data_IF_960357512743
#
_entry.id   IF_960357512743
#
_cell.length_a   1.000
_cell.length_b   1.000
_cell.length_c   1.000
_cell.angle_alpha   90.00
_cell.angle_beta   90.00
_cell.angle_gamma   90.00
#
_symmetry.space_group_name_H-M   'P 1'
#
loop_
_entity.id
_entity.type
_entity.pdbx_description
1 polymer ?
#
# COMPACT_ATOMS: atom_id res chain seq x y z
N UNK A 1 31.12 -11.32 20.13
CA UNK A 1 32.01 -11.82 19.19
C UNK A 1 31.58 -12.87 18.32
N UNK A 2 30.46 -13.06 18.38
CA UNK A 2 29.79 -14.40 17.27
C UNK A 2 29.38 -13.63 15.80
N UNK A 3 28.69 -12.12 16.24
CA UNK A 3 28.34 -11.40 14.91
C UNK A 3 29.29 -11.49 13.60
N UNK A 4 30.56 -10.54 14.67
CA UNK A 4 31.55 -10.27 13.41
C UNK A 4 32.08 -11.08 12.65
N UNK A 5 31.66 -12.51 12.59
CA UNK A 5 31.98 -13.41 11.33
C UNK A 5 31.33 -13.33 10.55
N UNK A 6 30.00 -12.51 10.58
CA UNK A 6 28.56 -12.78 9.98
C UNK A 6 29.11 -11.76 8.43
N UNK A 7 29.82 -10.25 9.08
CA UNK A 7 30.48 -9.87 8.04
C UNK A 7 31.02 -10.22 7.07
N UNK A 8 31.88 -11.47 7.38
CA UNK A 8 32.69 -11.67 6.29
C UNK A 8 32.06 -13.14 5.88
N UNK A 9 31.45 -13.89 6.09
CA UNK A 9 31.05 -15.47 5.23
C UNK A 9 29.16 -14.44 4.65
N UNK A 10 29.26 -16.00 3.63
CA UNK A 10 28.06 -15.55 3.04
C UNK A 10 27.18 -16.55 3.81
N UNK A 11 25.80 -16.16 4.52
CA UNK A 11 24.83 -16.90 4.85
C UNK A 11 23.58 -16.71 4.72
N UNK A 12 22.49 -17.54 5.56
CA UNK A 12 20.80 -17.51 5.29
C UNK A 12 20.28 -16.99 6.44
N UNK A 13 19.84 -15.42 6.50
CA UNK A 13 18.90 -15.04 7.71
C UNK A 13 17.43 -15.28 7.17
N UNK A 14 16.68 -15.82 8.48
CA UNK A 14 15.04 -16.24 7.95
C UNK A 14 14.54 -14.94 8.11
N UNK A 15 13.17 -14.59 7.53
CA UNK A 15 12.22 -13.93 7.43
C UNK A 15 11.33 -14.62 8.32
N UNK A 16 10.67 -14.47 9.73
CA UNK A 16 9.73 -15.22 10.06
C UNK A 16 8.96 -14.62 10.05
N UNK A 17 8.24 -13.76 9.04
CA UNK A 17 6.77 -13.47 8.69
C UNK A 17 6.24 -13.51 7.69
N UNK A 18 7.61 -14.21 6.59
CA UNK A 18 7.28 -14.83 5.36
C UNK A 18 7.38 -16.47 5.38
N UNK A 19 8.42 -16.75 6.37
CA UNK A 19 8.84 -18.35 6.63
C UNK A 19 9.87 -18.90 5.69
N UNK A 20 10.54 -17.96 5.10
CA UNK A 20 11.62 -18.20 4.06
C UNK A 20 12.95 -17.45 4.67
N UNK A 21 14.04 -17.21 3.90
CA UNK A 21 15.30 -17.58 3.87
C UNK A 21 15.29 -16.61 2.65
N UNK A 22 16.66 -15.09 3.27
CA UNK A 22 17.15 -14.47 2.64
C UNK A 22 19.05 -14.65 2.63
N UNK A 23 19.47 -15.01 1.40
CA UNK A 23 20.78 -14.98 1.05
C UNK A 23 21.52 -13.97 1.44
N UNK A 24 22.25 -13.83 2.22
CA UNK A 24 23.18 -12.27 2.56
C UNK A 24 24.92 -13.22 2.28
N UNK A 25 25.32 -11.87 1.30
CA UNK A 25 26.57 -12.23 0.18
C UNK A 25 27.45 -10.86 0.65
N UNK A 26 27.96 -10.75 2.09
CA UNK A 26 28.50 -9.21 2.55
C UNK A 26 29.37 -8.49 1.37
N UNK A 27 30.19 -9.30 0.57
CA UNK A 27 31.02 -9.16 -0.87
C UNK A 27 30.60 -8.98 -1.90
N UNK A 28 29.43 -9.25 -1.88
CA UNK A 28 28.95 -9.20 -3.47
C UNK A 28 28.99 -7.79 -3.76
N UNK A 29 28.68 -6.17 -3.38
CA UNK A 29 28.71 -5.19 -4.06
C UNK A 29 30.10 -4.84 -4.38
N UNK A 30 31.78 -5.36 -3.75
CA UNK A 30 32.74 -5.36 -4.07
C UNK A 30 33.23 -5.48 -5.53
N UNK A 31 32.54 -5.98 -6.28
CA UNK A 31 32.40 -6.87 -7.71
C UNK A 31 32.76 -5.01 -8.30
N UNK A 32 33.63 -4.77 -9.34
CA UNK A 32 33.49 -4.08 -10.11
C UNK A 32 31.82 -3.65 -10.79
N UNK A 33 31.70 -2.47 -10.72
CA UNK A 33 30.00 -2.51 -11.62
C UNK A 33 30.47 -1.42 -12.69
N UNK A 34 30.22 -2.18 -14.08
CA UNK A 34 30.30 -1.63 -15.51
C UNK A 34 28.86 -1.52 -16.07
N UNK A 35 27.70 -1.52 -14.97
CA UNK A 35 26.34 -1.94 -15.72
C UNK A 35 25.82 -0.42 -15.84
N UNK A 36 24.58 -0.35 -15.99
CA UNK A 36 23.68 1.15 -16.01
C UNK A 36 23.94 1.41 -14.92
N UNK A 37 24.09 2.84 -14.74
CA UNK A 37 24.53 4.20 -13.61
C UNK A 37 23.02 4.95 -13.87
N UNK A 38 22.35 4.73 -12.97
CA UNK A 38 21.11 6.21 -12.63
C UNK A 38 22.37 7.21 -12.41
N UNK A 39 21.83 7.96 -12.67
CA UNK A 39 21.93 9.80 -12.68
C UNK A 39 21.16 10.03 -11.58
N UNK A 40 21.49 10.73 -10.40
CA UNK A 40 20.91 11.58 -9.83
C UNK A 40 20.21 12.31 -10.07
N UNK A 41 18.71 12.20 -10.18
CA UNK A 41 17.88 13.33 -10.33
C UNK A 41 17.35 14.40 -9.31
N UNK A 42 18.35 15.63 -9.30
CA UNK A 42 17.49 16.34 -8.54
C UNK A 42 15.87 17.11 -9.62
N UNK A 43 15.02 16.62 -9.04
CA UNK A 43 14.25 16.88 -10.08
C UNK A 43 13.60 18.34 -8.82
N UNK A 44 13.71 19.24 -9.86
CA UNK A 44 13.24 20.39 -9.11
C UNK A 44 12.04 20.68 -10.27
N UNK A 45 11.12 20.52 -9.15
CA UNK A 45 9.40 20.76 -9.47
C UNK A 45 9.38 21.80 -9.72
N UNK A 46 8.01 22.18 -9.92
CA UNK A 46 7.23 23.84 -9.63
C UNK A 46 6.04 23.32 -8.75
N UNK A 47 5.90 24.31 -7.73
CA UNK A 47 5.14 24.01 -6.30
C UNK A 47 3.47 23.95 -7.06
N UNK A 48 3.38 24.21 -8.62
CA UNK A 48 2.08 23.66 -9.81
C UNK A 48 2.96 23.90 -10.46
N UNK A 49 2.12 22.59 -10.90
CA UNK A 49 2.03 22.27 -12.42
C UNK A 49 0.53 22.13 -13.45
N UNK A 50 0.89 23.15 -14.60
CA UNK A 50 -0.70 23.34 -15.17
C UNK A 50 -0.65 21.57 -15.61
N UNK A 51 0.71 21.31 -16.72
CA UNK A 51 -0.06 19.65 -17.10
C UNK A 51 -0.22 18.82 -16.11
N UNK A 52 -0.09 18.90 -14.90
CA UNK A 52 -0.18 17.77 -13.75
C UNK A 52 -1.62 17.39 -13.51
N UNK A 53 -2.14 16.06 -14.18
CA UNK A 53 -3.24 15.70 -13.63
C UNK A 53 -4.37 15.63 -11.90
N UNK A 54 -2.96 15.84 -11.10
CA UNK A 54 -3.25 15.80 -9.75
C UNK A 54 -3.32 17.13 -8.79
N UNK A 55 -2.61 17.91 -9.51
CA UNK A 55 -2.47 19.61 -9.22
C UNK A 55 -3.77 19.82 -9.08
N UNK A 56 -4.42 20.79 -8.08
CA UNK A 56 -5.48 21.46 -7.69
C UNK A 56 -6.23 22.10 -8.84
N UNK A 57 -7.51 22.21 -8.90
CA UNK A 57 -8.03 22.61 -10.47
C UNK A 57 -7.41 22.02 -11.79
N UNK A 58 -6.59 21.77 -11.68
CA UNK A 58 -6.47 20.79 -13.09
C UNK A 58 -7.75 19.44 -13.54
N UNK A 59 -7.64 19.47 -14.66
CA UNK A 59 -8.26 18.12 -15.13
C UNK A 59 -7.53 16.75 -15.23
N UNK A 60 -8.12 15.98 -14.35
CA UNK A 60 -7.83 14.67 -14.38
C UNK A 60 -7.76 14.11 -15.54
N UNK A 61 -7.01 13.12 -15.68
CA UNK A 61 -6.98 11.67 -16.75
C UNK A 61 -7.88 11.36 -18.10
N UNK A 62 -9.36 11.28 -17.22
CA UNK A 62 -10.84 10.70 -17.99
C UNK A 62 -11.46 12.38 -17.97
N UNK A 63 -10.72 13.30 -17.58
CA UNK A 63 -11.52 15.00 -18.31
C UNK A 63 -12.22 15.57 -16.90
N UNK A 64 -12.80 15.06 -15.59
CA UNK A 64 -13.21 15.21 -14.55
C UNK A 64 -12.40 16.53 -13.72
N UNK A 65 -12.72 17.53 -13.52
CA UNK A 65 -12.08 18.74 -12.74
C UNK A 65 -11.34 18.08 -11.06
N UNK A 66 -10.39 18.45 -10.86
CA UNK A 66 -9.87 18.54 -9.13
C UNK A 66 -10.61 19.64 -8.19
N UNK A 67 -11.05 19.62 -7.26
CA UNK A 67 -11.27 20.80 -6.84
C UNK A 67 -9.64 21.51 -6.38
N UNK A 68 -10.17 23.00 -6.22
CA UNK A 68 -9.38 24.06 -5.50
C UNK A 68 -9.04 23.22 -4.11
N UNK A 69 -8.52 22.14 -3.95
CA UNK A 69 -7.90 21.28 -2.65
C UNK A 69 -6.63 21.97 -2.11
N UNK A 70 -6.42 22.12 -0.76
CA UNK A 70 -4.87 22.55 0.12
C UNK A 70 -4.44 21.85 0.52
N UNK A 71 -4.95 19.99 1.27
CA UNK A 71 -4.27 19.41 1.82
C UNK A 71 -4.26 18.40 1.07
N UNK A 72 -4.66 17.07 1.68
CA UNK A 72 -4.97 15.64 1.29
C UNK A 72 -6.27 15.43 0.28
N UNK A 73 -6.45 15.26 -0.76
CA UNK A 73 -7.25 14.99 -1.54
C UNK A 73 -7.80 13.65 -2.77
N UNK A 74 -8.67 13.00 -2.01
CA UNK A 74 -8.79 11.73 -2.49
C UNK A 74 -10.18 11.61 -3.47
N UNK A 75 -9.55 10.46 -4.89
CA UNK A 75 -10.55 10.21 -5.39
C UNK A 75 -10.58 9.00 -5.99
N UNK A 76 -11.49 8.33 -6.70
CA UNK A 76 -11.43 7.02 -7.28
C UNK A 76 -10.71 6.60 -8.23
N UNK A 77 -9.74 5.68 -8.50
CA UNK A 77 -8.96 5.95 -9.52
C UNK A 77 -9.20 5.95 -11.08
N UNK A 78 -9.52 6.56 -11.96
CA UNK A 78 -9.86 6.80 -13.37
C UNK A 78 -9.34 5.81 -14.50
N UNK A 79 -8.36 4.70 -13.44
CA UNK A 79 -7.55 3.74 -14.27
C UNK A 79 -7.89 2.78 -13.20
N UNK A 80 -8.68 2.56 -12.90
CA UNK A 80 -8.91 1.39 -11.22
C UNK A 80 -8.51 -0.20 -11.80
N UNK A 81 -7.63 -0.90 -11.15
CA UNK A 81 -7.22 -2.32 -11.17
C UNK A 81 -8.05 -3.47 -11.06
N UNK A 82 -9.12 -2.97 -10.19
CA UNK A 82 -9.97 -4.01 -9.91
C UNK A 82 -11.36 -2.84 -9.93
N UNK A 83 -12.53 -3.24 -10.37
CA UNK A 83 -13.37 -2.70 -10.21
C UNK A 83 -14.69 -3.21 -9.49
N UNK A 84 -15.49 -2.35 -9.12
CA UNK A 84 -17.21 -3.16 -8.12
C UNK A 84 -17.41 -3.86 -9.05
N UNK A 85 -17.82 -3.78 -9.97
CA UNK A 85 -19.12 -4.22 -10.42
C UNK A 85 -17.69 -4.83 -12.09
N UNK A 86 -18.48 -6.26 -12.18
CA UNK A 86 -17.78 -6.71 -13.40
C UNK A 86 -18.79 -7.80 -14.10
N UNK A 87 -18.53 -8.70 -15.06
CA UNK A 87 -19.13 -9.80 -15.40
C UNK A 87 -18.88 -11.04 -14.55
N UNK A 88 -20.09 -11.49 -14.09
CA UNK A 88 -20.09 -12.52 -13.15
C UNK A 88 -19.65 -13.37 -13.80
N UNK A 89 -18.91 -14.69 -13.01
CA UNK A 89 -17.53 -15.44 -13.70
C UNK A 89 -17.65 -16.90 -12.62
N UNK A 90 -18.26 -17.95 -13.15
CA UNK A 90 -18.72 -19.33 -12.27
C UNK A 90 -17.49 -19.94 -12.89
N UNK A 91 -16.32 -20.97 -12.94
CA UNK A 91 -15.73 -21.74 -13.09
C UNK A 91 -16.46 -23.00 -13.39
N UNK A 92 -16.58 -23.01 -14.94
CA UNK A 92 -17.60 -24.33 -15.37
C UNK A 92 -16.20 -25.73 -15.61
N UNK A 93 -16.74 -26.88 -14.50
CA UNK A 93 -15.94 -27.99 -14.49
C UNK A 93 -15.11 -28.22 -13.47
N UNK A 94 -15.66 -29.77 -12.60
CA UNK A 94 -14.81 -30.35 -11.58
C UNK A 94 -14.18 -31.08 -11.78
N UNK A 95 -13.78 -31.55 -12.81
CA UNK A 95 -12.63 -32.35 -13.53
C UNK A 95 -11.35 -32.53 -13.19
N UNK A 96 -10.20 -32.61 -13.77
CA UNK A 96 -8.56 -32.60 -13.67
C UNK A 96 -8.44 -31.25 -14.02
N UNK A 97 -8.81 -30.98 -15.11
CA UNK A 97 -8.47 -29.70 -15.56
C UNK A 97 -8.63 -28.56 -14.50
N UNK A 98 -9.64 -28.35 -13.78
CA UNK A 98 -9.89 -27.62 -12.32
C UNK A 98 -8.51 -27.58 -11.67
N UNK A 99 -7.94 -28.28 -11.49
CA UNK A 99 -6.77 -28.62 -10.68
C UNK A 99 -5.59 -27.77 -10.95
N UNK A 100 -5.16 -27.88 -12.66
CA UNK A 100 -4.03 -26.86 -13.20
C UNK A 100 -4.59 -25.40 -13.58
N UNK A 101 -5.70 -25.14 -14.44
CA UNK A 101 -6.50 -24.14 -14.73
C UNK A 101 -7.44 -23.35 -13.83
N UNK A 102 -6.82 -23.23 -13.09
CA UNK A 102 -8.10 -22.31 -11.88
C UNK A 102 -7.88 -20.64 -12.05
N UNK A 103 -9.34 -20.09 -12.07
CA UNK A 103 -9.47 -18.54 -12.00
C UNK A 103 -10.66 -18.53 -11.07
N UNK A 104 -10.39 -17.36 -10.62
CA UNK A 104 -11.11 -16.63 -9.24
C UNK A 104 -11.32 -15.41 -9.69
N UNK A 105 -12.95 -15.35 -10.06
CA UNK A 105 -12.96 -13.74 -9.68
C UNK A 105 -12.43 -12.76 -8.91
N UNK A 106 -12.26 -11.47 -8.93
CA UNK A 106 -11.86 -10.46 -8.21
C UNK A 106 -12.40 -9.07 -8.14
N UNK A 107 -13.27 -8.41 -7.34
CA UNK A 107 -13.52 -7.06 -7.65
C UNK A 107 -13.01 -6.15 -6.15
N UNK A 108 -13.45 -5.11 -6.57
CA UNK A 108 -12.64 -4.25 -6.07
C UNK A 108 -12.90 -2.78 -5.77
N UNK A 109 -12.19 -1.43 -5.07
CA UNK A 109 -12.13 -0.49 -5.44
C UNK A 109 -10.33 0.17 -5.32
N UNK A 110 -10.14 0.77 -6.25
CA UNK A 110 -8.66 1.72 -6.61
C UNK A 110 -8.92 2.97 -6.21
N UNK A 111 -8.22 3.61 -5.14
CA UNK A 111 -8.30 5.19 -4.65
C UNK A 111 -6.53 6.02 -5.09
N UNK A 112 -6.57 7.06 -5.65
CA UNK A 112 -5.84 7.99 -5.61
C UNK A 112 -5.82 8.95 -4.35
N UNK A 113 -4.62 9.12 -3.75
CA UNK A 113 -4.70 10.13 -2.68
C UNK A 113 -3.38 10.86 -2.75
N UNK A 114 -3.84 12.27 -2.78
CA UNK A 114 -2.32 12.87 -3.30
C UNK A 114 -1.86 13.82 -1.93
N UNK A 115 -1.07 13.78 -1.43
CA UNK A 115 -0.36 14.27 -0.09
C UNK A 115 -0.54 15.64 0.29
N UNK A 116 -0.19 16.81 -0.55
CA UNK A 116 0.21 17.58 -0.61
C UNK A 116 -0.94 18.65 -1.72
N UNK A 117 -1.47 19.44 -1.82
CA UNK A 117 -1.41 20.55 -3.31
C UNK A 117 -0.44 20.72 -3.91
N UNK A 118 0.90 20.84 -3.32
CA UNK A 118 2.17 21.62 -3.36
C UNK A 118 2.84 20.32 -4.55
N UNK A 119 3.40 20.45 -5.81
CA UNK A 119 3.87 19.62 -6.92
C UNK A 119 4.90 19.13 -6.68
N UNK A 120 6.03 20.25 -5.65
CA UNK A 120 7.30 20.13 -5.93
C UNK A 120 7.65 19.33 -4.26
N UNK A 121 6.72 18.58 -3.58
CA UNK A 121 7.02 17.71 -2.19
C UNK A 121 7.13 16.57 -2.44
N UNK A 122 7.73 16.03 -1.39
CA UNK A 122 7.31 14.28 -1.05
C UNK A 122 7.13 14.53 0.20
N UNK A 123 6.40 13.09 0.38
CA UNK A 123 5.87 12.82 1.89
C UNK A 123 6.96 12.78 2.95
N UNK A 124 8.17 12.87 2.83
CA UNK A 124 9.21 13.54 3.50
C UNK A 124 9.17 14.42 3.73
N UNK A 125 9.00 15.64 2.71
CA UNK A 125 9.39 16.76 2.75
C UNK A 125 7.97 17.24 3.79
N UNK A 126 7.30 16.99 4.04
CA UNK A 126 6.16 17.20 4.97
C UNK A 126 6.58 17.46 6.61
N UNK A 127 5.74 18.32 7.15
CA UNK A 127 6.02 18.19 8.68
C UNK A 127 4.61 17.34 9.10
N UNK A 128 5.08 16.90 10.67
CA UNK A 128 4.49 16.41 10.97
C UNK A 128 2.78 16.53 10.88
N UNK A 129 2.33 18.02 11.34
CA UNK A 129 0.74 18.40 11.18
C UNK A 129 0.75 18.14 9.72
N UNK A 130 0.90 18.23 9.06
CA UNK A 130 0.79 17.78 7.24
C UNK A 130 0.27 16.61 6.78
N UNK A 131 1.55 15.59 7.39
CA UNK A 131 1.14 14.32 7.51
C UNK A 131 -0.16 13.20 8.04
N UNK A 132 -0.52 13.87 8.94
CA UNK A 132 -1.84 14.04 10.27
C UNK A 132 -2.87 13.69 9.39
N UNK A 133 -3.58 14.43 7.97
CA UNK A 133 -4.44 14.48 7.04
C UNK A 133 -4.54 13.43 6.09
N UNK A 134 -3.27 12.95 5.56
CA UNK A 134 -3.18 12.05 5.29
C UNK A 134 -3.11 10.66 5.66
N UNK A 135 -2.51 10.59 6.96
CA UNK A 135 -3.37 9.33 7.94
C UNK A 135 -4.71 9.69 8.11
N UNK A 136 -5.23 10.53 8.50
CA UNK A 136 -6.54 10.44 8.60
C UNK A 136 -7.38 10.21 7.48
N UNK A 137 -7.33 10.29 6.36
CA UNK A 137 -7.46 9.72 5.08
C UNK A 137 -7.46 8.01 5.22
N UNK A 138 -6.06 8.00 5.17
CA UNK A 138 -6.18 6.64 4.97
C UNK A 138 -7.23 5.44 6.00
N UNK A 139 -7.18 5.92 7.16
CA UNK A 139 -8.08 5.62 8.47
C UNK A 139 -9.58 5.62 8.18
N UNK A 140 -9.84 6.95 7.23
CA UNK A 140 -11.20 6.87 6.66
C UNK A 140 -11.96 6.03 5.75
N UNK A 141 -11.07 5.57 4.77
CA UNK A 141 -11.11 4.77 3.94
C UNK A 141 -11.18 3.66 4.74
N UNK A 142 -9.96 3.52 5.51
CA UNK A 142 -10.28 1.81 6.05
C UNK A 142 -11.15 1.83 6.64
N UNK A 143 -12.19 2.12 7.27
CA UNK A 143 -13.17 2.74 8.60
C UNK A 143 -14.75 1.95 7.44
N UNK A 144 -14.80 3.09 6.35
CA UNK A 144 -15.59 2.87 5.43
C UNK A 144 -16.00 1.79 4.90
N UNK A 145 -14.53 0.51 5.03
CA UNK A 145 -14.45 -0.70 4.12
C UNK A 145 -14.83 -2.07 4.95
N UNK A 146 -14.92 -1.56 6.56
CA UNK A 146 -15.10 -2.41 8.00
C UNK A 146 -16.41 -2.96 7.67
N UNK A 147 -16.44 -4.27 7.97
CA UNK A 147 -17.62 -5.41 7.72
C UNK A 147 -18.15 -4.72 9.14
N UNK A 148 -19.79 -4.96 8.91
CA UNK A 148 -20.69 -4.35 10.00
C UNK A 148 -20.79 -5.62 10.96
N UNK A 149 -19.53 -6.65 10.61
CA UNK A 149 -19.75 -7.69 11.51
C UNK A 149 -18.79 -7.35 12.63
N UNK A 150 -17.53 -6.84 12.18
CA UNK A 150 -16.43 -6.39 13.08
C UNK A 150 -16.85 -5.74 14.24
N UNK A 151 -15.95 -6.18 15.42
CA UNK A 151 -15.73 -5.20 16.81
C UNK A 151 -15.99 -4.02 16.56
N UNK A 152 -14.67 -3.50 15.38
CA UNK A 152 -14.34 -2.16 15.11
C UNK A 152 -15.39 -1.30 14.28
N UNK A 153 -16.26 -1.79 13.78
CA UNK A 153 -17.25 -1.24 12.79
C UNK A 153 -18.06 -0.42 14.22
N UNK A 154 -18.54 -0.96 15.31
CA UNK A 154 -18.79 -0.16 15.76
C UNK A 154 -18.36 0.91 16.62
N UNK A 155 -16.99 1.05 16.66
CA UNK A 155 -16.17 2.36 17.52
C UNK A 155 -15.33 3.29 16.12
N UNK A 156 -15.56 2.68 14.69
CA UNK A 156 -15.22 3.34 13.68
C UNK A 156 -16.39 4.45 13.50
N UNK A 157 -16.61 5.57 13.37
CA UNK A 157 -17.28 6.35 13.21
C UNK A 157 -18.13 6.29 11.87
N UNK A 158 -19.24 5.99 11.65
CA UNK A 158 -19.67 6.07 10.28
C UNK A 158 -19.09 6.74 9.65
N UNK A 159 -17.65 6.64 8.43
CA UNK A 159 -17.14 8.38 7.67
C UNK A 159 -17.73 7.18 6.43
N UNK A 160 -19.05 8.17 6.37
CA UNK A 160 -19.51 8.84 4.85
C UNK A 160 -18.34 10.15 4.81
N UNK A 161 -17.91 10.46 4.04
CA UNK A 161 -16.64 11.57 3.45
C UNK A 161 -17.44 12.09 3.05
N UNK A 162 -17.52 13.77 3.25
CA UNK A 162 -17.00 13.96 4.20
C UNK A 162 -16.96 15.52 5.31
N UNK A 163 -16.73 16.82 5.43
CA UNK A 163 -17.05 18.11 5.45
C UNK A 163 -16.59 18.96 4.26
N UNK A 164 -15.50 18.66 3.48
CA UNK A 164 -15.58 19.65 2.20
C UNK A 164 -14.84 18.76 1.04
N UNK A 165 -14.65 17.85 0.84
CA UNK A 165 -14.35 17.54 -0.44
C UNK A 165 -15.21 17.43 -1.42
N UNK A 166 -15.20 17.69 -2.76
CA UNK A 166 -15.77 17.76 -4.01
C UNK A 166 -16.18 16.76 -4.73
N UNK A 167 -15.33 15.12 -4.33
CA UNK A 167 -15.60 13.90 -4.58
C UNK A 167 -16.78 13.66 -3.99
N UNK A 168 -17.95 13.90 -3.27
CA UNK A 168 -19.27 13.39 -2.47
C UNK A 168 -19.75 12.27 -3.79
N UNK A 169 -19.03 11.12 -3.74
CA UNK A 169 -19.90 9.69 -4.02
C UNK A 169 -18.75 8.74 -3.50
N UNK A 170 -18.13 9.13 -2.34
CA UNK A 170 -17.42 7.58 -1.72
C UNK A 170 -18.81 6.54 -1.64
N UNK A 171 -19.61 5.80 -2.54
CA UNK A 171 -20.36 4.50 -2.29
C UNK A 171 -20.16 3.39 -1.35
N UNK A 172 -20.83 3.21 -0.22
CA UNK A 172 -20.77 2.41 0.10
C UNK A 172 -19.88 1.25 -0.45
N UNK A 173 -19.27 0.48 -0.43
CA UNK A 173 -18.86 -0.93 -1.38
C UNK A 173 -20.29 -1.88 -1.29
N UNK A 174 -20.74 -1.86 -2.67
CA UNK A 174 -21.56 -2.91 -3.05
C UNK A 174 -21.26 -4.64 -2.61
N UNK A 175 -19.76 -4.83 -2.15
CA UNK A 175 -19.72 -6.25 -1.69
C UNK A 175 -18.85 -6.00 -0.81
N UNK A 176 -18.84 -6.79 0.54
CA UNK A 176 -17.70 -7.27 1.51
C UNK A 176 -16.31 -7.07 0.71
N UNK A 177 -15.24 -6.11 1.05
CA UNK A 177 -13.90 -6.75 0.60
C UNK A 177 -13.19 -7.12 2.04
N UNK A 178 -12.38 -7.98 1.46
CA UNK A 178 -11.32 -8.92 2.05
C UNK A 178 -9.95 -8.27 2.36
N UNK A 179 -9.90 -7.42 2.10
CA UNK A 179 -8.51 -6.87 1.96
C UNK A 179 -8.40 -5.24 1.68
N UNK A 180 -7.00 -4.57 2.35
CA UNK A 180 -7.07 -2.87 1.76
C UNK A 180 -5.86 -2.88 1.90
N UNK A 181 -5.03 -2.61 1.01
CA UNK A 181 -3.59 -2.21 0.68
C UNK A 181 -3.24 -0.93 0.32
N UNK A 182 -2.47 -0.22 1.39
CA UNK A 182 -2.01 0.86 1.27
C UNK A 182 -0.44 1.04 1.02
N UNK A 183 -0.22 1.80 -0.32
CA UNK A 183 0.55 2.51 -0.87
C UNK A 183 1.52 3.07 -1.56
N UNK A 184 2.75 3.48 -1.58
CA UNK A 184 3.56 4.47 -2.71
C UNK A 184 4.36 3.94 -3.80
N UNK A 185 4.10 4.06 -4.33
CA UNK A 185 5.07 4.01 -5.56
C UNK A 185 5.75 5.34 -5.77
N UNK A 186 7.16 5.89 -5.29
CA UNK A 186 7.76 6.57 -5.10
C UNK A 186 9.36 6.96 -6.48
N UNK A 187 9.14 7.58 -7.14
CA UNK A 187 10.16 7.74 -8.14
C UNK A 187 10.06 6.98 -9.58
N UNK A 188 10.60 7.64 -10.34
CA UNK A 188 10.95 6.49 -12.06
C UNK A 188 11.02 5.52 -11.92
N UNK A 189 12.37 5.06 -11.18
CA UNK A 189 12.51 3.48 -11.07
C UNK A 189 11.62 2.79 -10.30
N UNK A 190 10.46 3.71 -9.32
CA UNK A 190 9.65 2.01 -8.89
C UNK A 190 8.27 2.46 -9.67
N UNK A 191 8.55 2.78 -11.31
CA UNK A 191 7.15 2.85 -11.82
C UNK A 191 6.57 4.18 -11.50
N UNK A 192 6.66 5.32 -10.87
CA UNK A 192 5.54 6.13 -10.58
C UNK A 192 5.51 6.99 -12.08
N UNK A 193 4.02 6.70 -12.53
CA UNK A 193 4.12 7.49 -13.64
C UNK A 193 4.21 8.89 -13.56
N UNK A 194 3.38 9.76 -12.46
CA UNK A 194 3.42 11.11 -12.19
C UNK A 194 4.13 11.72 -11.14
N UNK A 195 5.19 12.72 -11.02
CA UNK A 195 6.10 13.08 -9.74
C UNK A 195 4.98 13.44 -8.79
N UNK A 196 3.75 14.45 -8.66
CA UNK A 196 2.72 14.68 -7.61
C UNK A 196 2.78 13.77 -6.74
N UNK A 197 3.06 14.44 -5.07
CA UNK A 197 3.30 13.58 -3.89
C UNK A 197 1.97 12.67 -4.30
N UNK A 198 1.39 11.62 -3.82
CA UNK A 198 0.45 10.36 -4.11
C UNK A 198 0.80 9.17 -3.40
N UNK A 199 -0.33 8.35 -2.81
CA UNK A 199 -0.35 7.76 -2.50
C UNK A 199 -1.53 6.68 -3.27
N UNK A 200 -1.81 5.72 -3.04
CA UNK A 200 -2.61 4.50 -3.56
C UNK A 200 -3.35 4.14 -2.51
N UNK A 201 -4.76 3.15 -2.43
CA UNK A 201 -5.41 2.22 -1.79
C UNK A 201 -6.08 1.38 -2.71
N UNK A 202 -6.01 0.44 -2.71
CA UNK A 202 -6.92 -0.66 -2.81
C UNK A 202 -7.35 -1.67 -2.12
N UNK A 203 -8.83 -1.76 -2.65
CA UNK A 203 -9.44 -2.97 -1.72
C UNK A 203 -9.74 -4.20 -2.74
N UNK A 204 -9.65 -5.37 -2.17
CA UNK A 204 -9.92 -6.54 -3.16
C UNK A 204 -11.28 -7.07 -2.38
N UNK A 205 -11.86 -8.29 -2.62
CA UNK A 205 -12.69 -9.23 -2.49
C UNK A 205 -11.84 -10.39 -2.03
N UNK A 206 -10.36 -10.48 -2.56
CA UNK A 206 -9.30 -11.49 -2.47
C UNK A 206 -8.55 -11.11 -1.27
N UNK A 207 -8.15 -12.11 -0.97
CA UNK A 207 -6.90 -11.70 -0.03
C UNK A 207 -5.63 -12.01 -0.90
N UNK A 208 -4.47 -11.06 -0.65
CA UNK A 208 -3.31 -11.09 -1.50
C UNK A 208 -2.48 -12.16 -1.00
N UNK A 209 -1.67 -12.78 -1.93
CA UNK A 209 -0.73 -14.14 -1.35
C UNK A 209 0.07 -13.05 -0.24
N UNK A 210 0.85 -12.26 -0.14
CA UNK A 210 1.49 -11.54 0.44
C UNK A 210 0.86 -11.51 2.25
N UNK A 211 0.29 -10.66 2.46
CA UNK A 211 -0.32 -10.81 3.58
C UNK A 211 -0.80 -12.20 3.75
N UNK A 212 -1.53 -12.79 3.38
CA UNK A 212 -2.25 -14.37 3.63
C UNK A 212 -0.96 -15.11 4.05
N UNK A 213 0.08 -15.09 3.60
CA UNK A 213 1.57 -15.95 4.08
C UNK A 213 2.33 -15.06 5.54
N UNK A 214 2.05 -13.73 5.79
CA UNK A 214 2.75 -13.20 6.87
C UNK A 214 1.03 -13.45 8.26
N UNK A 215 -0.52 -13.55 7.57
CA UNK A 215 -1.13 -13.63 8.46
C UNK A 215 -0.99 -15.68 9.06
N UNK A 216 -0.33 -16.03 7.92
CA UNK A 216 -0.22 -17.64 8.63
C UNK A 216 1.01 -17.84 9.45
N UNK A 217 1.93 -17.29 9.20
CA UNK A 217 2.87 -17.24 10.27
C UNK A 217 2.72 -16.58 11.61
N UNK A 218 2.17 -15.77 11.81
CA UNK A 218 1.37 -14.79 12.90
C UNK A 218 0.96 -15.62 13.78
N UNK A 219 -0.01 -16.25 12.93
CA UNK A 219 -1.11 -17.50 13.33
C UNK A 219 -0.25 -18.68 14.23
N UNK A 220 0.90 -18.95 13.61
CA UNK A 220 1.42 -20.47 13.65
C UNK A 220 2.49 -19.59 15.01
N UNK A 221 3.16 -18.95 14.86
CA UNK A 221 3.56 -18.17 15.75
C UNK A 221 3.00 -18.10 17.49
N UNK A 222 1.86 -17.27 17.55
CA UNK A 222 1.00 -17.20 18.54
C UNK A 222 0.84 -18.17 19.08
N UNK A 223 -0.06 -18.86 18.04
CA UNK A 223 0.13 -20.92 18.81
C UNK A 223 1.17 -21.58 19.64
N UNK A 224 2.18 -21.05 19.10
CA UNK A 224 3.88 -21.90 19.66
C UNK A 224 4.11 -20.82 20.81
N UNK A 225 3.79 -19.78 20.83
CA UNK A 225 4.56 -18.94 22.36
C UNK A 225 3.35 -18.21 22.58
N UNK A 226 2.76 -19.10 23.56
CA UNK A 226 1.34 -18.94 24.60
C UNK A 226 0.42 -17.37 24.13
N UNK A 227 0.10 -17.12 23.00
CA UNK A 227 -0.65 -16.17 22.54
C UNK A 227 0.05 -15.36 22.44
N UNK A 228 1.15 -15.29 22.66
CA UNK A 228 2.38 -13.63 22.37
C UNK A 228 1.97 -13.69 20.85
N UNK A 229 2.58 -12.12 20.27
CA UNK A 229 2.44 -11.25 19.02
C UNK A 229 4.08 -10.92 18.69
N UNK A 230 4.25 -11.76 17.10
CA UNK A 230 5.58 -11.95 16.65
C UNK A 230 6.01 -10.43 16.46
N UNK A 231 5.38 -9.51 15.46
CA UNK A 231 5.54 -8.46 15.65
C UNK A 231 5.87 -7.63 17.01
N UNK A 232 5.24 -8.20 17.92
CA UNK A 232 5.56 -7.08 19.89
C UNK A 232 6.56 -8.20 20.30
N UNK A 233 6.71 -9.29 19.88
CA UNK A 233 7.75 -9.87 20.73
C UNK A 233 9.03 -9.47 19.83
N UNK A 234 9.36 -8.96 18.82
CA UNK A 234 10.19 -8.62 17.50
C UNK A 234 10.82 -7.31 18.11
N UNK A 235 9.81 -6.00 18.17
CA UNK A 235 10.16 -4.67 18.42
C UNK A 235 10.57 -4.78 19.70
N UNK A 236 9.95 -5.74 21.49
CA UNK A 236 10.68 -5.86 22.44
C UNK A 236 12.55 -6.65 22.31
N UNK A 237 12.24 -7.02 21.65
CA UNK A 237 13.60 -7.71 21.27
C UNK A 237 14.98 -6.18 20.78
N UNK A 238 14.39 -5.75 19.84
CA UNK A 238 15.32 -4.54 18.82
C UNK A 238 15.40 -3.71 19.81
N UNK A 239 14.25 -3.21 20.78
CA UNK A 239 14.32 -1.97 21.70
C UNK A 239 15.56 -2.52 22.54
N UNK A 240 15.60 -3.86 22.96
CA UNK A 240 16.28 -4.54 24.29
C UNK A 240 17.79 -4.39 23.60
N UNK A 241 18.13 -4.74 22.14
CA UNK A 241 19.25 -4.39 21.01
C UNK A 241 19.94 -3.31 20.83
N UNK A 242 18.86 -2.13 20.94
CA UNK A 242 19.23 -0.30 20.42
C UNK A 242 19.65 -1.04 18.81
N UNK A 243 18.81 -1.94 18.24
CA UNK A 243 18.85 -2.09 16.68
C UNK A 243 17.66 -1.66 16.07
#
# INVERSE_FOLDING_TARGET
MVESVLDDISHRRFNPLRGSYILVSPHRTNRPWQGQQESPSKTTLPEYDPACYLCPGNTRAQGDANPQYKNTFVFVNDYSAVKEEQADYQPEDKGAESFFLRAEPVVGKCYVLTFSAAHNKTLADLSAPEIVPVIDAWTEIYASHLSPKSPLAAVAPATHLPPDASTASLTKPKSQYRYMQIFENKGAAMGCSNPHPHGQVWTTSSLPEEPAIELEQLQKYRASHGGSHLLGDYVALERQKQE
#
